data_IF_258094772216
#
_entry.id   IF_258094772216
#
_cell.length_a   1.000
_cell.length_b   1.000
_cell.length_c   1.000
_cell.angle_alpha   90.00
_cell.angle_beta   90.00
_cell.angle_gamma   90.00
#
_symmetry.space_group_name_H-M   'P 1'
#
loop_
_entity.id
_entity.type
_entity.pdbx_description
1 polymer ?
#
# COMPACT_ATOMS: atom_id res chain seq x y z
N UNK A 1 20.51 0.99 23.63
CA UNK A 1 19.11 1.89 23.06
C UNK A 1 18.59 1.45 21.57
N UNK A 2 17.76 0.86 21.60
CA UNK A 2 16.53 0.46 20.41
C UNK A 2 16.36 2.06 19.52
N UNK A 3 16.89 1.76 18.51
CA UNK A 3 16.36 2.74 17.50
C UNK A 3 15.02 2.48 17.03
N UNK A 4 13.95 3.35 17.61
CA UNK A 4 13.19 3.34 17.08
C UNK A 4 12.74 3.47 15.79
N UNK A 5 11.62 2.96 15.36
CA UNK A 5 11.44 3.06 13.62
C UNK A 5 11.29 4.35 13.06
N UNK A 6 12.23 5.04 12.67
CA UNK A 6 11.83 6.12 12.37
C UNK A 6 10.90 6.51 10.44
N UNK A 7 10.14 6.55 10.68
CA UNK A 7 9.24 6.96 9.45
C UNK A 7 9.78 7.35 8.96
N UNK A 8 9.94 6.83 7.24
CA UNK A 8 10.84 7.53 6.11
C UNK A 8 9.85 8.66 5.86
N UNK A 9 10.35 9.80 5.22
CA UNK A 9 9.87 11.22 4.66
C UNK A 9 8.72 10.66 3.67
N UNK A 10 8.83 9.66 2.61
CA UNK A 10 7.84 9.18 2.42
C UNK A 10 7.01 8.47 2.59
N UNK A 11 7.28 7.83 3.72
CA UNK A 11 5.81 7.39 4.72
C UNK A 11 5.13 8.81 4.88
N UNK A 12 5.57 9.53 5.65
CA UNK A 12 4.96 10.83 5.84
C UNK A 12 4.07 11.38 4.52
N UNK A 13 4.56 11.70 4.04
CA UNK A 13 4.12 12.26 2.62
C UNK A 13 2.86 11.58 2.12
N UNK A 14 2.67 9.92 2.41
CA UNK A 14 1.47 9.11 1.41
C UNK A 14 0.54 8.95 2.71
N UNK A 15 0.65 9.24 4.51
CA UNK A 15 -0.22 9.87 5.26
C UNK A 15 -0.71 11.23 5.36
N UNK A 16 -0.23 12.09 4.51
CA UNK A 16 -0.37 13.63 4.51
C UNK A 16 -1.62 13.79 3.45
N UNK A 17 -1.16 13.14 1.89
CA UNK A 17 -2.28 12.85 1.16
C UNK A 17 -2.94 12.03 1.45
N UNK A 18 -2.93 10.89 1.95
CA UNK A 18 -4.42 10.47 2.51
C UNK A 18 -5.30 11.38 3.20
N UNK A 19 -4.66 11.51 4.47
CA UNK A 19 -5.59 12.05 5.08
C UNK A 19 -5.93 14.04 4.26
N UNK A 20 -5.60 14.24 3.53
CA UNK A 20 -5.88 15.48 2.99
C UNK A 20 -7.31 14.91 2.50
N UNK A 21 -7.12 14.27 1.29
CA UNK A 21 -8.20 13.19 0.62
C UNK A 21 -9.46 12.63 1.37
N UNK A 22 -9.48 11.64 2.52
CA UNK A 22 -10.28 12.14 3.65
C UNK A 22 -10.96 13.05 4.19
N UNK A 23 -10.55 14.21 4.45
CA UNK A 23 -10.99 15.54 5.11
C UNK A 23 -11.83 16.00 3.62
N UNK A 24 -11.38 16.29 2.60
CA UNK A 24 -11.91 16.68 1.33
C UNK A 24 -13.30 15.86 1.13
N UNK A 25 -13.55 14.61 1.71
CA UNK A 25 -14.61 13.78 1.68
C UNK A 25 -15.66 14.39 2.81
N UNK A 26 -15.34 14.90 3.45
CA UNK A 26 -16.10 15.52 4.79
C UNK A 26 -15.92 14.24 6.12
N UNK A 27 -15.18 13.87 6.02
CA UNK A 27 -14.72 12.58 7.19
C UNK A 27 -13.74 13.46 7.81
N UNK A 28 -13.68 13.28 9.92
CA UNK A 28 -12.74 13.59 10.56
C UNK A 28 -11.65 12.30 10.50
N UNK A 29 -10.27 12.73 10.89
CA UNK A 29 -9.51 11.86 11.05
C UNK A 29 -8.14 12.40 11.50
N UNK A 30 -7.32 11.53 12.05
CA UNK A 30 -5.84 11.93 13.12
C UNK A 30 -4.82 11.02 12.49
N UNK A 31 -3.60 11.59 12.05
CA UNK A 31 -2.57 10.98 12.14
C UNK A 31 -1.99 10.83 13.37
N UNK A 32 -1.55 9.24 13.65
CA UNK A 32 -1.37 9.51 14.82
C UNK A 32 0.36 9.26 14.85
N UNK A 33 0.96 9.51 14.45
CA UNK A 33 2.56 9.65 14.26
C UNK A 33 3.42 8.50 14.54
N UNK A 34 4.41 9.17 15.27
CA UNK A 34 5.75 7.99 15.66
C UNK A 34 5.53 8.13 17.32
N UNK A 35 4.59 8.66 17.95
CA UNK A 35 4.39 8.78 19.67
C UNK A 35 3.71 7.44 20.29
N UNK A 36 3.31 6.55 19.17
CA UNK A 36 3.13 5.32 20.13
C UNK A 36 3.63 4.02 20.24
N UNK A 37 4.69 3.74 20.77
CA UNK A 37 5.67 2.34 20.76
C UNK A 37 4.55 1.45 20.63
N UNK A 38 2.96 1.49 20.61
CA UNK A 38 2.32 0.16 20.77
C UNK A 38 1.93 0.04 19.33
N UNK A 39 2.11 0.61 18.62
CA UNK A 39 0.79 1.23 16.60
C UNK A 39 0.31 0.36 16.29
N UNK A 40 -1.04 0.43 16.82
CA UNK A 40 -2.17 -0.24 16.17
C UNK A 40 -2.02 0.12 14.53
N UNK A 41 -2.49 1.64 14.42
CA UNK A 41 -2.54 2.16 13.16
C UNK A 41 -1.86 3.30 12.73
N UNK A 42 -1.70 4.01 11.51
CA UNK A 42 -1.12 5.43 11.19
C UNK A 42 -1.90 6.29 11.34
N UNK A 43 -3.23 5.46 10.78
CA UNK A 43 -4.45 6.99 11.05
C UNK A 43 -5.51 6.43 11.25
N UNK A 44 -6.61 7.02 11.79
CA UNK A 44 -7.88 6.93 12.88
C UNK A 44 -8.73 7.85 12.44
N UNK A 45 -9.85 6.99 11.49
CA UNK A 45 -10.69 7.83 11.10
C UNK A 45 -11.94 7.57 12.02
N UNK A 46 -13.27 8.61 11.70
CA UNK A 46 -14.41 9.07 12.60
C UNK A 46 -14.84 7.53 12.53
N UNK A 47 -15.85 6.78 13.78
CA UNK A 47 -16.13 5.69 13.53
C UNK A 47 -14.64 4.58 14.07
N UNK A 48 -13.76 4.90 14.59
CA UNK A 48 -12.75 4.31 15.35
C UNK A 48 -12.38 3.19 13.92
N UNK A 49 -12.58 3.48 12.92
CA UNK A 49 -12.01 3.08 11.98
C UNK A 49 -10.11 3.17 11.48
N UNK A 50 -9.55 1.97 11.41
CA UNK A 50 -7.84 1.97 11.94
C UNK A 50 -7.32 1.62 10.52
N UNK A 51 -6.37 2.65 10.23
CA UNK A 51 -5.56 2.68 9.09
C UNK A 51 -3.95 2.51 8.98
N UNK A 52 -3.60 1.36 8.29
CA UNK A 52 -1.87 1.38 8.00
C UNK A 52 -1.47 1.66 6.64
N UNK A 53 -0.89 2.32 6.40
CA UNK A 53 -0.71 3.50 5.06
C UNK A 53 0.87 2.78 4.77
N UNK A 54 0.66 2.49 3.32
CA UNK A 54 2.14 2.20 2.75
C UNK A 54 1.89 3.13 1.51
N UNK A 55 3.57 3.71 1.55
CA UNK A 55 3.41 4.31 0.16
C UNK A 55 4.70 4.14 -0.41
N UNK A 56 4.40 3.98 -2.03
CA UNK A 56 5.76 3.54 -2.45
C UNK A 56 6.03 4.52 -4.07
N UNK A 57 6.80 4.34 -4.01
CA UNK A 57 6.98 5.13 -5.59
C UNK A 57 7.16 4.69 -7.23
N UNK A 58 6.76 4.54 -7.89
CA UNK A 58 6.65 4.13 -9.28
C UNK A 58 7.97 3.75 -9.78
N UNK A 59 8.24 2.25 -10.03
CA UNK A 59 10.09 2.30 -10.48
C UNK A 59 9.65 1.27 -12.12
N UNK A 60 10.23 2.03 -13.45
CA UNK A 60 10.58 1.58 -14.50
C UNK A 60 11.68 0.38 -14.10
N UNK A 61 11.85 0.08 -13.65
CA UNK A 61 13.19 -0.99 -12.79
C UNK A 61 12.74 -1.53 -11.74
N UNK A 62 11.53 -2.08 -11.23
CA UNK A 62 11.57 -2.29 -9.88
C UNK A 62 12.15 -3.94 -9.93
N UNK A 63 12.89 -4.31 -9.04
CA UNK A 63 13.42 -5.61 -9.08
C UNK A 63 12.68 -6.73 -7.80
N UNK A 64 12.02 -7.14 -8.57
CA UNK A 64 11.25 -8.18 -7.88
C UNK A 64 11.72 -8.52 -6.68
N UNK A 65 11.59 -8.05 -5.31
CA UNK A 65 12.28 -8.52 -4.38
C UNK A 65 12.68 -10.07 -4.02
N UNK A 66 14.18 -10.70 -4.33
CA UNK A 66 14.71 -11.44 -3.52
C UNK A 66 13.08 -12.16 -2.21
N UNK A 67 12.79 -13.16 -2.66
CA UNK A 67 12.40 -14.38 -2.12
C UNK A 67 12.53 -15.41 -3.37
N UNK A 68 13.37 -16.16 -3.51
CA UNK A 68 13.77 -18.08 -3.95
C UNK A 68 13.30 -17.51 -5.94
N UNK A 69 14.82 -16.79 -6.32
CA UNK A 69 15.50 -17.42 -7.38
C UNK A 69 16.99 -17.54 -6.87
N UNK A 70 17.28 -18.17 -6.63
CA UNK A 70 18.80 -18.85 -6.45
C UNK A 70 18.84 -20.08 -7.48
N UNK A 71 18.13 -19.89 -8.46
CA UNK A 71 17.79 -20.85 -9.70
C UNK A 71 18.11 -20.19 -10.74
N UNK A 72 19.47 -20.21 -11.29
CA UNK A 72 20.70 -19.74 -12.28
C UNK A 72 19.49 -19.38 -13.71
N UNK A 73 19.75 -18.37 -14.38
CA UNK A 73 20.09 -18.26 -15.61
C UNK A 73 18.85 -17.51 -16.32
N UNK A 74 18.07 -16.87 -15.61
CA UNK A 74 16.98 -15.98 -16.54
C UNK A 74 16.78 -15.08 -16.27
N UNK A 75 16.96 -13.80 -16.93
CA UNK A 75 17.09 -12.57 -17.51
C UNK A 75 16.34 -12.18 -16.26
N UNK A 76 16.73 -11.07 -15.52
CA UNK A 76 15.97 -10.42 -14.23
C UNK A 76 14.71 -9.28 -14.97
N UNK A 77 13.67 -10.18 -15.10
CA UNK A 77 12.21 -10.12 -15.17
C UNK A 77 12.01 -8.52 -14.45
N UNK A 78 12.72 -7.56 -14.39
CA UNK A 78 12.23 -6.14 -13.70
C UNK A 78 10.66 -5.67 -14.54
N UNK A 79 9.71 -5.38 -13.48
CA UNK A 79 8.84 -5.53 -13.90
C UNK A 79 8.00 -3.84 -13.48
N UNK A 80 8.31 -2.99 -14.85
CA UNK A 80 7.10 -1.46 -14.13
C UNK A 80 6.66 -1.13 -13.04
N UNK A 81 6.33 -0.65 -11.94
CA UNK A 81 5.23 -0.76 -10.99
C UNK A 81 5.79 -0.04 -9.55
N UNK A 82 4.83 -0.48 -8.68
CA UNK A 82 5.03 -0.20 -7.20
C UNK A 82 5.12 -1.05 -6.49
N UNK A 83 6.41 -1.57 -5.56
CA UNK A 83 7.09 -2.32 -4.74
C UNK A 83 7.19 -2.07 -3.09
N UNK A 84 6.28 -2.73 -2.40
CA UNK A 84 6.81 -2.28 -0.93
C UNK A 84 7.00 -3.63 -0.29
N UNK A 85 7.60 -3.40 0.62
CA UNK A 85 8.90 -4.24 1.51
C UNK A 85 7.98 -5.18 2.23
N UNK A 86 8.97 -5.64 3.10
CA UNK A 86 7.65 -6.78 3.82
C UNK A 86 7.06 -6.20 4.69
N UNK A 87 5.31 -6.59 4.53
CA UNK A 87 4.06 -6.28 5.07
C UNK A 87 4.28 -7.07 6.56
N UNK A 88 4.28 -6.11 7.81
CA UNK A 88 3.93 -6.95 9.12
C UNK A 88 2.44 -6.98 9.06
N UNK A 89 2.20 -7.87 9.75
CA UNK A 89 0.79 -7.68 10.08
C UNK A 89 0.07 -6.96 10.90
N UNK A 90 -0.55 -6.18 10.57
CA UNK A 90 -1.03 -5.07 11.20
C UNK A 90 -2.27 -4.84 11.72
N UNK A 91 -2.80 -4.57 13.00
CA UNK A 91 -3.75 -4.61 13.70
C UNK A 91 -5.11 -3.65 13.31
N UNK A 92 -4.65 -2.90 12.54
CA UNK A 92 -5.77 -1.72 11.31
C UNK A 92 -6.44 -2.91 10.67
N UNK A 93 -7.72 -1.83 10.54
CA UNK A 93 -9.11 -2.22 9.75
C UNK A 93 -8.59 -2.68 8.22
N UNK A 94 -7.87 -1.52 7.99
CA UNK A 94 -7.64 -1.65 6.44
C UNK A 94 -5.90 -1.07 6.17
N UNK A 95 -5.36 -1.89 4.77
CA UNK A 95 -4.11 -1.58 4.27
C UNK A 95 -4.53 -0.25 3.38
N UNK A 96 -3.98 0.39 3.75
CA UNK A 96 -3.85 1.68 2.43
C UNK A 96 -2.98 1.84 1.95
N UNK A 97 -2.35 1.78 0.36
CA UNK A 97 -1.66 1.62 -0.42
C UNK A 97 -1.55 2.89 -1.14
N UNK A 98 -0.03 3.95 -1.21
CA UNK A 98 -0.20 5.04 -1.52
C UNK A 98 0.89 5.27 -2.65
N UNK A 99 0.38 5.41 -3.93
CA UNK A 99 1.09 4.93 -5.32
C UNK A 99 1.54 6.47 -6.03
N UNK A 100 2.84 6.68 -5.62
CA UNK A 100 3.25 7.51 -6.22
C UNK A 100 3.79 7.56 -7.50
N UNK A 101 3.62 8.50 -8.45
CA UNK A 101 4.34 8.54 -9.68
C UNK A 101 5.91 8.91 -9.62
N UNK A 102 6.69 8.80 -10.20
CA UNK A 102 8.39 9.25 -10.06
C UNK A 102 8.50 10.62 -9.92
N UNK A 103 7.38 11.16 -10.13
CA UNK A 103 7.69 12.67 -9.69
C UNK A 103 6.78 13.37 -8.52
N UNK A 104 6.43 12.04 -7.75
CA UNK A 104 5.72 11.98 -6.92
C UNK A 104 4.35 12.73 -6.91
N UNK A 105 4.06 12.69 -7.86
CA UNK A 105 2.17 13.01 -7.91
C UNK A 105 1.66 11.74 -7.41
N UNK A 106 0.09 11.98 -7.04
CA UNK A 106 -0.71 10.29 -6.82
C UNK A 106 -0.49 9.91 -7.84
N UNK A 107 -0.67 8.56 -7.85
CA UNK A 107 -1.07 7.80 -9.01
C UNK A 107 -2.67 7.53 -8.73
N UNK A 108 -2.76 6.60 -7.45
CA UNK A 108 -3.62 6.47 -6.64
C UNK A 108 -3.59 5.93 -5.40
N UNK A 109 -5.13 5.66 -4.40
CA UNK A 109 -5.05 4.78 -3.73
C UNK A 109 -5.41 3.62 -4.07
N UNK A 110 -5.06 2.46 -3.10
CA UNK A 110 -5.37 1.24 -3.06
C UNK A 110 -5.98 0.51 -1.66
N UNK A 111 -6.81 0.12 -1.32
CA UNK A 111 -7.22 -0.05 -0.11
C UNK A 111 -7.73 -1.65 -0.06
N UNK A 112 -7.27 -2.23 0.93
CA UNK A 112 -7.51 -4.00 1.41
C UNK A 112 -8.05 -3.63 2.81
N UNK A 113 -9.04 -4.32 3.14
CA UNK A 113 -9.52 -4.79 4.39
C UNK A 113 -8.09 -5.78 5.10
N UNK A 114 -8.03 -5.99 6.38
CA UNK A 114 -6.76 -6.50 6.53
C UNK A 114 -6.85 -7.76 6.16
N UNK A 115 -7.62 -8.61 6.16
CA UNK A 115 -7.93 -9.88 6.77
C UNK A 115 -7.58 -10.49 4.68
N UNK A 116 -7.68 -9.90 3.70
CA UNK A 116 -7.56 -9.62 2.05
C UNK A 116 -5.84 -10.13 1.52
N UNK A 117 -5.27 -9.61 2.92
CA UNK A 117 -3.94 -9.23 2.64
C UNK A 117 -3.21 -10.26 3.08
N UNK A 118 -2.97 -11.83 2.55
CA UNK A 118 -2.36 -13.04 2.93
C UNK A 118 -0.74 -12.99 2.87
N UNK A 119 -0.14 -12.30 2.11
CA UNK A 119 1.37 -12.23 1.60
C UNK A 119 2.25 -11.10 2.45
N UNK A 120 3.49 -11.24 3.13
CA UNK A 120 4.06 -10.68 3.49
C UNK A 120 4.93 -9.20 2.37
N UNK A 121 4.69 -9.59 1.28
CA UNK A 121 5.34 -9.17 0.02
C UNK A 121 4.00 -8.53 -0.96
N UNK A 122 3.75 -7.00 -1.42
CA UNK A 122 3.01 -6.64 -2.09
C UNK A 122 3.61 -5.67 -3.09
N UNK A 123 3.17 -6.23 -4.84
CA UNK A 123 3.60 -5.33 -5.27
C UNK A 123 2.50 -5.49 -6.36
N UNK A 124 2.26 -3.91 -6.83
CA UNK A 124 1.22 -3.42 -8.23
C UNK A 124 2.15 -3.21 -9.34
N UNK A 125 1.60 -3.35 -10.23
CA UNK A 125 1.80 -3.40 -11.60
C UNK A 125 1.08 -1.96 -12.18
N UNK A 126 2.08 -1.20 -13.38
CA UNK A 126 1.14 -0.12 -13.86
C UNK A 126 0.28 -0.77 -15.00
N UNK A 127 -1.13 -0.39 -14.90
CA UNK A 127 -1.90 -0.80 -15.73
C UNK A 127 -1.73 0.00 -17.33
N UNK A 128 -1.27 -0.30 -17.93
CA UNK A 128 -1.25 0.00 -19.79
C UNK A 128 -0.04 0.19 -20.25
N UNK A 129 1.13 -0.38 -19.52
CA UNK A 129 2.75 -0.77 -20.02
C UNK A 129 2.77 -2.19 -20.19
N UNK A 130 2.96 -2.67 -21.31
CA UNK A 130 2.32 -3.74 -21.81
C UNK A 130 3.03 -5.34 -21.32
N UNK A 131 3.68 -5.23 -19.92
CA UNK A 131 4.36 -6.27 -19.54
C UNK A 131 3.51 -6.97 -18.49
N UNK A 132 2.87 -7.83 -19.31
CA UNK A 132 3.28 -9.13 -19.18
C UNK A 132 2.29 -10.63 -20.09
N UNK A 133 3.09 -10.91 -20.86
CA UNK A 133 2.36 -11.72 -21.60
C UNK A 133 2.05 -12.71 -20.88
N UNK A 134 0.78 -13.33 -20.68
CA UNK A 134 0.44 -14.45 -19.50
C UNK A 134 0.96 -15.93 -19.79
N UNK A 135 2.35 -15.69 -19.77
CA UNK A 135 3.05 -17.26 -19.78
C UNK A 135 3.19 -18.23 -18.29
N UNK A 136 2.63 -19.08 -18.22
CA UNK A 136 1.93 -20.31 -17.13
C UNK A 136 3.24 -20.17 -15.92
N UNK A 137 2.58 -20.10 -14.81
CA UNK A 137 3.36 -19.96 -13.26
C UNK A 137 3.07 -18.39 -12.77
N UNK A 138 2.26 -18.19 -11.97
CA UNK A 138 1.90 -17.09 -11.09
C UNK A 138 2.99 -17.39 -10.00
N UNK A 139 3.38 -16.33 -9.71
CA UNK A 139 5.19 -16.25 -8.84
C UNK A 139 3.89 -15.77 -7.41
N UNK A 140 4.45 -16.41 -6.58
CA UNK A 140 3.79 -15.76 -5.29
C UNK A 140 3.54 -14.51 -4.51
N UNK A 141 4.07 -13.61 -5.16
CA UNK A 141 4.11 -12.43 -4.73
C UNK A 141 3.43 -10.93 -5.25
N UNK A 142 3.20 -11.22 -6.62
CA UNK A 142 1.78 -10.39 -7.56
C UNK A 142 0.66 -10.70 -6.70
N UNK A 143 0.00 -8.93 -7.03
CA UNK A 143 -1.24 -9.15 -6.52
C UNK A 143 -1.73 -8.47 -7.89
N UNK A 144 -2.77 -9.46 -8.55
CA UNK A 144 -3.40 -8.35 -9.41
C UNK A 144 -4.74 -7.74 -8.88
N UNK A 145 -4.89 -6.71 -8.95
CA UNK A 145 -6.20 -5.60 -7.91
C UNK A 145 -6.98 -5.77 -9.04
N UNK A 146 -8.50 -5.98 -8.32
CA UNK A 146 -9.60 -6.00 -8.87
C UNK A 146 -10.05 -4.79 -8.43
N UNK A 147 -10.73 -4.20 -9.29
CA UNK A 147 -11.55 -2.84 -9.74
C UNK A 147 -12.15 -2.78 -8.31
N UNK A 148 -12.55 -3.86 -7.74
CA UNK A 148 -13.44 -3.46 -6.40
C UNK A 148 -12.45 -2.61 -5.13
N UNK A 149 -11.26 -3.08 -5.31
CA UNK A 149 -10.24 -2.70 -4.21
C UNK A 149 -9.18 -0.79 -4.51
N UNK A 150 -9.93 -0.47 -5.79
CA UNK A 150 -9.53 1.07 -5.99
C UNK A 150 -10.32 2.23 -5.33
N UNK A 151 -9.69 2.97 -5.01
CA UNK A 151 -9.84 4.52 -4.04
C UNK A 151 -10.19 3.79 -2.47
N UNK A 152 -10.80 4.96 -2.08
CA UNK A 152 -11.62 5.08 -1.10
C UNK A 152 -12.84 4.75 -0.65
N UNK A 153 -13.33 4.06 -1.56
CA UNK A 153 -14.89 3.70 -1.70
C UNK A 153 -15.32 2.99 -0.25
N UNK A 154 -14.54 2.09 -0.61
CA UNK A 154 -14.70 0.84 0.89
C UNK A 154 -14.52 1.53 2.35
N UNK A 155 -13.79 2.74 2.06
CA UNK A 155 -13.89 2.83 3.31
C UNK A 155 -14.70 4.33 3.55
N UNK A 156 -15.56 4.72 2.61
CA UNK A 156 -16.51 5.69 3.02
C UNK A 156 -17.96 5.43 2.82
N UNK A 157 -18.37 3.84 1.91
CA UNK A 157 -19.31 3.09 1.89
C UNK A 157 -19.30 2.38 3.63
N UNK A 158 -18.64 2.19 4.22
CA UNK A 158 -18.54 1.86 5.84
C UNK A 158 -19.13 2.88 6.77
N UNK A 159 -18.24 3.87 6.25
CA UNK A 159 -18.49 5.21 7.27
C UNK A 159 -19.88 5.80 6.79
N UNK A 160 -20.58 5.79 5.87
CA UNK A 160 -21.81 6.26 5.72
C UNK A 160 -22.81 5.24 5.83
N UNK A 161 -22.93 3.72 6.23
CA UNK A 161 -23.64 3.08 6.86
C UNK A 161 -23.46 2.65 8.45
N UNK A 162 -22.60 3.86 9.33
CA UNK A 162 -22.54 3.91 10.26
C UNK A 162 -23.12 5.34 11.05
N UNK A 163 -23.87 5.82 9.69
CA UNK A 163 -24.58 7.44 10.25
C UNK A 163 -26.03 6.66 10.26
#
# INVERSE_FOLDING_TARGET
MRNSSSRTILGKLGEALLYSEILKKGFNCYILGSQNINTLADIIIEGNITLEVKTAIYSRNCKRSTYSYAKQGVDKAYSSGWQFGALKRSRSDYYVFVLLEENLDLYKFLVFARDTIKRDQFFYLRPSTGDFKRKKGRARVETVIDSEHQGLNLIFERLNGLK
#
